data_IF_875978309989
#
_entry.id   IF_875978309989
#
_cell.length_a   1.000
_cell.length_b   1.000
_cell.length_c   1.000
_cell.angle_alpha   90.00
_cell.angle_beta   90.00
_cell.angle_gamma   90.00
#
_symmetry.space_group_name_H-M   'P 1'
#
loop_
_entity.id
_entity.type
_entity.pdbx_description
1 polymer ?
#
# COMPACT_ATOMS: atom_id res chain seq x y z
N UNK A 1 8.87 16.45 3.04
CA UNK A 1 7.34 17.75 2.25
C UNK A 1 6.08 16.95 3.45
N UNK A 2 5.75 15.58 3.39
CA UNK A 2 4.80 14.65 3.35
C UNK A 2 4.36 14.98 4.59
N UNK A 3 5.51 14.73 5.91
CA UNK A 3 5.09 15.20 7.05
C UNK A 3 4.30 16.60 7.91
N UNK A 4 4.92 17.35 6.77
CA UNK A 4 4.37 18.93 6.75
C UNK A 4 2.81 19.19 6.43
N UNK A 5 2.30 18.39 5.01
CA UNK A 5 1.08 18.20 5.09
C UNK A 5 -0.15 17.60 6.08
N UNK A 6 0.49 16.22 6.51
CA UNK A 6 -0.25 16.13 7.53
C UNK A 6 -0.56 16.90 8.38
N UNK A 7 0.82 17.24 8.90
CA UNK A 7 0.69 17.92 10.28
C UNK A 7 -0.38 19.20 10.19
N UNK A 8 -0.22 19.77 8.75
CA UNK A 8 -1.44 20.95 8.35
C UNK A 8 -2.85 20.75 8.55
N UNK A 9 -3.44 18.94 8.18
CA UNK A 9 -4.25 18.89 8.00
C UNK A 9 -4.99 18.25 9.37
N UNK A 10 -4.01 17.51 10.18
CA UNK A 10 -4.15 16.84 11.68
C UNK A 10 -5.02 17.93 12.18
N UNK A 11 -6.29 17.36 12.54
CA UNK A 11 -7.84 17.97 13.28
C UNK A 11 -7.93 19.19 12.91
N UNK A 12 -8.03 19.46 11.46
CA UNK A 12 -8.01 21.17 10.47
C UNK A 12 -9.37 20.12 9.23
N UNK A 13 -8.86 19.36 8.62
CA UNK A 13 -9.89 17.85 8.01
C UNK A 13 -9.74 16.98 7.63
N UNK A 14 -11.11 16.18 7.10
CA UNK A 14 -10.28 14.89 6.42
C UNK A 14 -9.74 14.65 5.67
N UNK A 15 -9.01 13.13 5.72
CA UNK A 15 -7.61 12.85 4.87
C UNK A 15 -8.24 11.51 4.79
N UNK A 16 -8.12 11.01 3.31
CA UNK A 16 -7.70 9.75 3.03
C UNK A 16 -6.77 9.13 2.32
N UNK A 17 -6.21 7.91 3.01
CA UNK A 17 -4.85 7.86 2.96
C UNK A 17 -4.90 5.94 2.41
N UNK A 18 -4.13 5.81 0.77
CA UNK A 18 -4.40 4.44 0.10
C UNK A 18 -2.88 4.04 0.42
N UNK A 19 -2.61 2.69 1.30
CA UNK A 19 -1.48 2.48 1.50
C UNK A 19 -0.98 1.13 1.10
N UNK A 20 -0.21 0.42 -0.34
CA UNK A 20 -0.03 -0.80 -0.10
C UNK A 20 0.81 -1.53 0.83
N UNK A 21 1.61 -0.82 1.39
CA UNK A 21 2.64 -1.21 2.57
C UNK A 21 1.84 -1.52 4.43
N UNK A 22 2.20 -2.29 4.87
CA UNK A 22 1.78 -2.40 6.37
C UNK A 22 2.61 -1.34 7.08
N UNK A 23 2.06 -0.75 8.42
CA UNK A 23 2.32 -0.01 9.59
C UNK A 23 3.69 -0.24 9.52
N UNK A 24 4.49 -1.23 9.92
CA UNK A 24 5.45 -1.49 10.38
C UNK A 24 6.76 -1.05 9.63
N UNK A 25 6.34 -0.95 7.83
CA UNK A 25 7.24 -1.20 6.59
C UNK A 25 7.23 0.45 6.57
N UNK A 26 7.11 1.55 7.33
CA UNK A 26 6.70 2.64 6.74
C UNK A 26 7.96 3.54 7.45
N UNK A 27 9.11 2.44 8.41
CA UNK A 27 10.08 3.26 8.59
C UNK A 27 10.73 3.32 7.41
N UNK A 28 11.04 2.24 6.68
CA UNK A 28 11.69 2.05 5.21
C UNK A 28 11.21 3.21 4.29
N UNK A 29 10.20 3.48 3.98
CA UNK A 29 9.38 4.45 3.28
C UNK A 29 10.17 5.53 3.21
N UNK A 30 9.64 5.78 4.77
CA UNK A 30 10.21 7.01 5.11
C UNK A 30 11.83 7.28 5.72
N UNK A 31 12.37 6.12 5.26
CA UNK A 31 14.00 6.36 5.54
C UNK A 31 14.61 6.66 7.23
N UNK A 32 13.02 6.72 8.14
CA UNK A 32 13.53 6.96 9.78
C UNK A 32 12.26 6.71 9.82
N UNK A 33 12.41 5.53 11.10
CA UNK A 33 11.40 5.32 11.55
C UNK A 33 10.85 5.90 12.94
N UNK A 34 11.90 6.74 13.11
CA UNK A 34 11.01 8.10 14.35
C UNK A 34 10.03 9.18 13.63
N UNK A 35 10.44 9.44 12.05
CA UNK A 35 9.67 10.28 11.75
C UNK A 35 8.26 9.32 11.21
N UNK A 36 8.42 8.34 10.59
CA UNK A 36 7.16 7.10 10.61
C UNK A 36 6.78 7.05 11.53
N UNK A 37 6.61 7.01 12.55
CA UNK A 37 6.11 6.64 14.19
C UNK A 37 5.45 7.76 14.12
N UNK A 38 6.07 9.24 14.40
CA UNK A 38 5.31 10.15 14.46
C UNK A 38 4.37 10.73 13.21
N UNK A 39 4.22 10.16 12.09
CA UNK A 39 3.71 10.32 11.30
C UNK A 39 2.18 9.63 11.21
N UNK A 40 2.43 8.33 11.67
CA UNK A 40 1.51 7.00 11.89
C UNK A 40 0.50 7.46 12.95
N UNK A 41 1.38 8.18 14.11
CA UNK A 41 1.18 8.62 15.53
C UNK A 41 -0.13 9.83 14.82
N UNK A 42 -0.04 10.68 14.58
CA UNK A 42 -1.05 12.11 13.88
C UNK A 42 -2.25 11.33 12.71
N UNK A 43 -1.86 10.23 11.75
CA UNK A 43 -2.76 9.83 11.02
C UNK A 43 -4.12 8.93 11.55
N UNK A 44 -3.14 7.86 12.42
CA UNK A 44 -3.88 6.68 12.97
C UNK A 44 -4.70 7.37 13.97
N UNK A 45 -4.37 8.04 14.99
CA UNK A 45 -4.92 9.15 16.24
C UNK A 45 -6.74 9.12 15.86
N UNK A 46 -7.08 9.46 14.70
CA UNK A 46 -8.58 9.78 14.18
C UNK A 46 -9.22 9.01 13.21
N UNK A 47 -8.30 7.81 12.66
CA UNK A 47 -8.31 7.51 11.48
C UNK A 47 -9.52 6.02 11.89
N UNK A 48 -10.00 5.29 10.70
CA UNK A 48 -10.69 4.73 10.48
C UNK A 48 -10.10 3.43 9.38
N UNK A 49 -9.18 2.22 9.89
CA UNK A 49 -8.33 1.27 9.02
C UNK A 49 -9.57 0.31 8.67
N UNK A 50 -9.45 0.28 7.15
CA UNK A 50 -9.66 -0.60 5.81
C UNK A 50 -8.86 -1.52 5.40
N UNK A 51 -8.41 -2.64 5.95
CA UNK A 51 -7.42 -3.40 5.31
C UNK A 51 -8.39 -3.84 4.08
N UNK A 52 -7.64 -3.74 2.67
CA UNK A 52 -8.70 -4.27 1.33
C UNK A 52 -7.45 -5.70 1.38
N UNK A 53 -8.63 -6.49 1.38
CA UNK A 53 -8.04 -7.81 0.29
C UNK A 53 -8.33 -8.90 -0.72
N UNK A 54 -7.63 -9.29 -1.52
CA UNK A 54 -8.25 -9.88 -3.23
C UNK A 54 -7.11 -9.35 -4.17
N UNK A 55 -7.53 -10.46 -5.16
CA UNK A 55 -6.72 -10.26 -6.08
C UNK A 55 -6.82 -9.04 -6.94
N UNK A 56 -5.68 -8.50 -7.46
CA UNK A 56 -5.47 -7.25 -8.11
C UNK A 56 -6.70 -6.91 -9.28
N UNK A 57 -7.62 -5.97 -9.32
CA UNK A 57 -8.81 -5.73 -10.34
C UNK A 57 -8.13 -5.52 -11.15
N UNK A 58 -6.45 -5.25 -11.74
CA UNK A 58 -5.75 -5.16 -13.27
C UNK A 58 -5.70 -6.60 -13.56
N UNK A 59 -5.53 -7.66 -12.63
CA UNK A 59 -5.18 -9.00 -13.30
C UNK A 59 -6.73 -9.59 -13.32
N UNK A 60 -7.69 -9.23 -12.70
CA UNK A 60 -9.31 -9.77 -13.27
C UNK A 60 -9.71 -9.21 -14.77
N UNK A 61 -9.49 -7.78 -15.08
CA UNK A 61 -9.70 -7.47 -16.32
C UNK A 61 -8.92 -8.46 -17.38
N UNK A 62 -7.44 -8.33 -17.30
CA UNK A 62 -6.54 -9.02 -18.16
C UNK A 62 -6.94 -10.06 -18.42
N UNK A 63 -7.55 -11.05 -16.90
CA UNK A 63 -7.86 -12.45 -17.59
C UNK A 63 -9.50 -12.89 -17.99
N UNK A 64 -10.26 -11.65 -17.89
CA UNK A 64 -11.90 -11.52 -18.44
C UNK A 64 -11.40 -11.08 -20.19
N UNK A 65 -10.37 -9.96 -20.29
CA UNK A 65 -9.84 -9.87 -21.67
C UNK A 65 -9.29 -10.81 -22.47
N UNK A 66 -9.05 -12.20 -21.98
CA UNK A 66 -8.07 -13.52 -22.74
C UNK A 66 -6.71 -12.82 -22.40
N UNK A 67 -5.89 -12.10 -22.00
CA UNK A 67 -4.55 -12.04 -22.12
C UNK A 67 -3.67 -12.54 -21.17
N UNK A 68 -4.55 -13.53 -20.07
CA UNK A 68 -3.49 -13.87 -19.04
C UNK A 68 -2.99 -15.53 -19.32
N UNK A 69 -3.85 -16.09 -20.82
CA UNK A 69 -3.93 -17.61 -21.19
C UNK A 69 -2.46 -18.28 -21.40
N UNK A 70 -1.14 -17.52 -20.72
CA UNK A 70 -0.05 -17.99 -21.46
C UNK A 70 1.11 -18.16 -20.65
N UNK A 71 1.19 -18.21 -19.43
CA UNK A 71 2.63 -17.73 -18.53
C UNK A 71 2.76 -18.35 -17.26
N UNK A 72 2.40 -19.69 -17.23
CA UNK A 72 2.29 -20.55 -16.18
C UNK A 72 2.59 -21.76 -16.67
N UNK A 73 3.19 -21.99 -18.25
CA UNK A 73 3.42 -23.61 -18.71
C UNK A 73 5.44 -23.13 -18.51
N UNK A 74 5.98 -22.18 -18.38
CA UNK A 74 7.54 -21.87 -19.00
C UNK A 74 8.73 -22.19 -17.79
N UNK A 75 8.12 -22.47 -16.73
CA UNK A 75 9.11 -22.33 -15.30
C UNK A 75 9.19 -24.07 -14.54
N UNK A 76 8.69 -24.74 -14.81
CA UNK A 76 9.37 -26.08 -14.73
C UNK A 76 10.00 -27.01 -15.31
N UNK A 77 10.99 -26.18 -16.44
CA UNK A 77 11.95 -27.41 -17.09
C UNK A 77 13.04 -26.73 -16.81
N UNK A 78 13.65 -26.28 -16.00
CA UNK A 78 15.11 -26.14 -15.74
C UNK A 78 15.78 -26.19 -14.28
N UNK A 79 15.57 -27.60 -14.25
CA UNK A 79 16.75 -28.06 -13.41
C UNK A 79 16.50 -30.00 -13.45
N UNK A 80 17.79 -30.06 -14.37
CA UNK A 80 17.89 -31.44 -14.18
C UNK A 80 19.33 -31.62 -14.38
#
# INVERSE_FOLDING_TARGET
MFFQLISRRYERGSMILTSNQTYGNWGDIFGDPVIASAILDRVLHHATTVNIKGESYRLKEKKKAGLLSRTREESTTEVA
#
